data_IF_401589208489
#
_entry.id   IF_401589208489
#
_cell.length_a   1.000
_cell.length_b   1.000
_cell.length_c   1.000
_cell.angle_alpha   90.00
_cell.angle_beta   90.00
_cell.angle_gamma   90.00
#
_symmetry.space_group_name_H-M   'P 1'
#
loop_
_entity.id
_entity.type
_entity.pdbx_description
1 polymer ?
#
# COMPACT_ATOMS: atom_id res chain seq x y z
N UNK A 1 0.36 -0.85 -5.62
CA UNK A 1 1.94 -0.21 -4.95
C UNK A 1 2.24 -1.70 -4.31
N UNK A 2 3.64 -2.47 -3.95
CA UNK A 2 4.03 -3.17 -2.81
C UNK A 2 4.03 -2.62 -1.59
N UNK A 3 3.59 -3.48 -0.71
CA UNK A 3 3.71 -3.25 0.68
C UNK A 3 4.87 -2.92 1.22
N UNK A 4 5.24 -1.87 1.97
CA UNK A 4 6.54 -1.67 2.34
C UNK A 4 6.35 -2.53 3.90
N UNK A 5 7.09 -2.98 4.82
CA UNK A 5 7.25 -3.69 5.54
C UNK A 5 8.38 -2.91 6.20
N UNK A 6 8.46 -2.30 7.64
CA UNK A 6 9.36 -1.66 8.44
C UNK A 6 8.91 -2.87 9.93
N UNK A 7 10.30 -4.07 10.12
CA UNK A 7 10.14 -4.88 10.88
C UNK A 7 11.46 -4.94 11.79
N UNK A 8 11.56 -5.06 12.64
CA UNK A 8 12.05 -5.45 13.96
C UNK A 8 13.10 -7.22 14.51
N UNK A 9 13.60 -7.30 14.58
CA UNK A 9 13.39 -8.58 14.89
C UNK A 9 13.06 -8.78 16.46
N UNK A 10 12.66 -9.96 16.69
CA UNK A 10 11.58 -10.50 17.75
C UNK A 10 12.62 -10.82 19.06
N UNK A 11 13.47 -11.57 19.14
CA UNK A 11 14.42 -11.60 20.08
C UNK A 11 14.92 -10.39 20.74
N UNK A 12 15.79 -9.66 19.67
CA UNK A 12 15.85 -8.24 20.09
C UNK A 12 15.50 -6.93 20.47
N UNK A 13 13.85 -6.97 20.33
CA UNK A 13 13.05 -6.22 20.52
C UNK A 13 12.64 -6.78 22.15
N UNK A 14 12.58 -7.86 22.58
CA UNK A 14 12.41 -8.54 23.75
C UNK A 14 13.35 -8.30 24.25
N UNK A 15 15.12 -8.68 24.18
CA UNK A 15 15.85 -8.12 25.35
C UNK A 15 15.59 -6.98 25.57
N UNK A 16 15.61 -5.65 24.74
CA UNK A 16 15.46 -4.45 25.25
C UNK A 16 14.72 -3.66 26.78
N UNK A 17 15.10 -2.80 26.90
CA UNK A 17 14.92 -2.41 28.48
C UNK A 17 13.03 -2.15 28.11
N UNK A 18 12.20 -2.24 29.07
CA UNK A 18 11.41 -2.08 29.12
C UNK A 18 11.02 0.11 28.67
N UNK A 19 11.25 0.64 29.07
CA UNK A 19 11.41 2.19 28.51
C UNK A 19 11.45 1.82 27.42
N UNK A 20 12.56 1.50 26.27
CA UNK A 20 12.88 1.59 25.30
C UNK A 20 12.05 0.59 24.03
N UNK A 21 11.18 -0.37 24.83
CA UNK A 21 9.64 -1.30 24.18
C UNK A 21 8.97 0.17 23.60
N UNK A 22 8.44 0.73 25.26
CA UNK A 22 7.54 1.63 25.25
C UNK A 22 7.79 2.72 24.13
N UNK A 23 8.81 3.13 23.76
CA UNK A 23 9.29 4.23 22.75
C UNK A 23 9.16 3.69 21.46
N UNK A 24 9.23 2.34 21.32
CA UNK A 24 9.66 1.97 19.43
C UNK A 24 7.98 1.52 19.12
N UNK A 25 6.86 0.92 20.79
CA UNK A 25 5.87 1.04 20.51
C UNK A 25 4.86 2.37 20.24
N UNK A 26 5.05 3.57 21.04
CA UNK A 26 4.59 4.20 20.37
C UNK A 26 4.69 4.95 19.24
N UNK A 27 5.96 4.50 18.63
CA UNK A 27 6.37 4.91 17.23
C UNK A 27 5.88 3.67 16.20
N UNK A 28 5.26 2.87 16.55
CA UNK A 28 5.36 2.16 15.80
C UNK A 28 3.65 1.77 15.22
N UNK A 29 3.13 0.53 14.37
CA UNK A 29 2.22 0.13 14.34
C UNK A 29 0.95 1.83 13.30
N UNK A 30 -0.30 1.83 13.55
CA UNK A 30 -0.91 2.73 12.78
C UNK A 30 0.13 4.48 13.04
N UNK A 31 -0.20 5.10 14.10
CA UNK A 31 0.83 6.07 13.93
C UNK A 31 2.30 5.68 13.10
N UNK A 32 2.39 5.22 12.99
CA UNK A 32 3.66 5.08 11.72
C UNK A 32 2.92 5.01 10.70
N UNK A 33 1.85 4.00 10.06
CA UNK A 33 1.21 3.86 9.33
C UNK A 33 0.95 5.19 8.83
N UNK A 34 0.37 5.85 9.34
CA UNK A 34 -0.57 7.52 9.16
C UNK A 34 0.95 8.31 8.24
N UNK A 35 1.78 8.54 9.06
CA UNK A 35 2.94 9.70 8.81
C UNK A 35 3.92 9.32 7.55
N UNK A 36 3.72 7.91 7.50
CA UNK A 36 4.61 7.39 6.51
C UNK A 36 4.23 7.66 5.17
N UNK A 37 2.57 7.72 4.70
CA UNK A 37 1.78 7.64 3.80
C UNK A 37 2.24 9.15 3.56
N UNK A 38 2.33 10.11 4.46
CA UNK A 38 2.44 11.75 3.79
C UNK A 38 4.01 11.91 3.67
N UNK A 39 4.84 11.51 4.40
CA UNK A 39 6.07 11.69 4.11
C UNK A 39 6.52 11.01 2.58
N UNK A 40 6.08 9.57 2.37
CA UNK A 40 6.23 9.15 0.91
C UNK A 40 5.91 10.46 -0.45
N UNK A 41 4.70 10.73 -0.09
CA UNK A 41 3.65 11.81 -0.76
C UNK A 41 4.53 13.14 -0.94
N UNK A 42 5.47 13.51 0.29
CA UNK A 42 6.17 14.79 -0.03
C UNK A 42 7.55 14.27 -0.66
N UNK A 43 8.14 13.06 -0.54
CA UNK A 43 9.40 12.54 -1.38
C UNK A 43 9.27 12.22 -2.72
N UNK A 44 8.01 11.74 -3.34
CA UNK A 44 7.24 12.15 -4.45
C UNK A 44 7.29 12.97 -5.36
N UNK A 45 7.01 14.30 -4.72
CA UNK A 45 7.19 15.59 -4.87
C UNK A 45 8.19 16.36 -5.80
N UNK A 46 9.24 16.04 -5.62
CA UNK A 46 10.26 17.04 -6.82
C UNK A 46 9.90 15.67 -7.86
N UNK A 47 10.34 14.52 -7.95
CA UNK A 47 10.25 13.34 -9.15
C UNK A 47 8.67 14.01 -9.91
N UNK A 48 7.55 14.33 -9.19
CA UNK A 48 6.36 14.49 -10.22
C UNK A 48 6.12 16.21 -10.66
N UNK A 49 7.25 16.70 -10.00
CA UNK A 49 7.21 17.89 -10.63
C UNK A 49 8.22 18.11 -12.38
N UNK A 50 9.53 16.86 -11.69
CA UNK A 50 10.34 16.82 -12.95
C UNK A 50 9.38 16.39 -13.78
N UNK A 51 8.61 15.34 -14.16
CA UNK A 51 7.85 15.19 -15.27
C UNK A 51 7.13 16.17 -15.80
N UNK A 52 7.02 17.59 -15.57
CA UNK A 52 6.37 18.36 -16.27
C UNK A 52 8.20 18.95 -17.06
N UNK A 53 8.86 18.29 -17.13
CA UNK A 53 10.29 19.27 -17.83
C UNK A 53 9.70 19.19 -19.21
N UNK A 54 10.52 20.48 -19.81
CA UNK A 54 10.07 20.59 -21.25
C UNK A 54 10.62 19.23 -22.18
N UNK A 55 9.57 18.37 -22.82
CA UNK A 55 9.51 17.37 -23.92
C UNK A 55 8.54 16.12 -23.13
N UNK A 56 8.27 16.30 -21.90
CA UNK A 56 7.31 15.04 -21.58
C UNK A 56 6.28 15.66 -21.25
N UNK A 57 5.17 14.29 -21.53
CA UNK A 57 3.36 14.39 -21.37
C UNK A 57 3.26 13.73 -20.61
N UNK A 58 2.23 14.10 -19.74
CA UNK A 58 1.78 13.34 -18.37
C UNK A 58 0.13 13.11 -18.70
N UNK A 59 -0.09 11.98 -19.37
CA UNK A 59 -1.50 11.53 -19.84
C UNK A 59 -2.39 11.34 -18.26
N UNK A 60 -3.27 12.01 -18.20
CA UNK A 60 -3.84 11.56 -17.08
C UNK A 60 -5.24 11.19 -17.71
N UNK A 61 -5.60 9.40 -17.35
CA UNK A 61 -7.05 9.05 -17.96
C UNK A 61 -8.12 9.72 -17.34
N UNK A 62 -8.96 9.67 -18.16
CA UNK A 62 -10.50 10.24 -17.27
C UNK A 62 -11.20 9.16 -16.30
N UNK A 63 -12.59 9.30 -16.05
CA UNK A 63 -13.23 8.21 -15.40
C UNK A 63 -13.75 7.01 -16.27
N UNK A 64 -13.93 7.37 -17.38
CA UNK A 64 -14.86 6.32 -18.35
C UNK A 64 -13.65 5.34 -18.88
N UNK A 65 -11.98 6.37 -18.58
CA UNK A 65 -10.88 5.06 -19.24
C UNK A 65 -10.25 4.40 -18.16
N UNK A 66 -10.52 5.03 -17.17
CA UNK A 66 -10.11 4.30 -15.91
C UNK A 66 -11.48 3.04 -15.15
N UNK A 67 -12.53 3.03 -15.74
CA UNK A 67 -13.52 2.01 -15.42
C UNK A 67 -13.12 1.06 -16.59
N UNK A 68 -13.23 1.33 -18.21
CA UNK A 68 -12.49 0.42 -19.08
C UNK A 68 -11.55 -0.26 -18.43
N UNK A 69 -10.52 0.38 -17.69
CA UNK A 69 -9.24 -0.18 -17.37
C UNK A 69 -9.25 -1.54 -16.50
N UNK A 70 -9.78 -1.15 -15.61
CA UNK A 70 -10.90 -1.86 -14.52
C UNK A 70 -11.56 -3.14 -14.79
N UNK A 71 -12.59 -3.10 -15.81
CA UNK A 71 -13.26 -4.20 -16.34
C UNK A 71 -12.18 -5.45 -17.13
N UNK A 72 -11.29 -4.77 -18.12
CA UNK A 72 -9.98 -5.00 -18.60
C UNK A 72 -9.49 -6.03 -17.48
N UNK A 73 -9.05 -5.73 -16.78
CA UNK A 73 -8.39 -5.95 -15.87
C UNK A 73 -9.20 -7.23 -14.59
N UNK A 74 -10.11 -7.18 -14.57
CA UNK A 74 -11.24 -8.24 -13.39
C UNK A 74 -10.50 -9.87 -14.07
N UNK A 75 -10.29 -9.98 -14.97
CA UNK A 75 -10.22 -11.44 -15.11
C UNK A 75 -8.63 -11.73 -14.28
N UNK A 76 -7.60 -10.90 -14.54
CA UNK A 76 -5.92 -10.95 -13.99
C UNK A 76 -6.67 -11.14 -12.37
N UNK A 77 -7.41 -10.09 -11.64
CA UNK A 77 -7.94 -9.86 -10.02
C UNK A 77 -8.82 -11.41 -9.75
N UNK A 78 -9.68 -11.73 -10.45
CA UNK A 78 -10.12 -12.96 -10.52
C UNK A 78 -9.01 -14.51 -9.90
N UNK A 79 -8.52 -14.28 -11.20
CA UNK A 79 -6.99 -15.55 -11.02
C UNK A 79 -6.45 -15.53 -10.08
N UNK A 80 -5.96 -14.38 -10.04
CA UNK A 80 -4.87 -14.10 -8.59
C UNK A 80 -6.20 -14.64 -6.79
N UNK A 81 -7.23 -14.72 -6.95
CA UNK A 81 -7.60 -14.34 -5.91
C UNK A 81 -8.21 -16.00 -5.79
N UNK A 82 -8.30 -16.81 -7.35
CA UNK A 82 -8.65 -17.98 -6.87
C UNK A 82 -7.50 -18.95 -6.90
N UNK A 83 -6.72 -18.24 -7.48
CA UNK A 83 -4.80 -19.10 -6.62
C UNK A 83 -4.70 -18.82 -5.21
N UNK A 84 -5.03 -17.86 -4.54
CA UNK A 84 -4.98 -17.18 -3.23
C UNK A 84 -5.69 -18.24 -2.99
N UNK A 85 -6.99 -18.23 -3.15
CA UNK A 85 -7.81 -19.30 -2.45
C UNK A 85 -7.77 -20.51 -1.89
N UNK A 86 -6.96 -21.12 -2.75
CA UNK A 86 -6.44 -22.34 -2.78
C UNK A 86 -5.38 -22.73 -1.15
N UNK A 87 -5.04 -21.41 -0.72
CA UNK A 87 -3.93 -21.54 0.10
C UNK A 87 -4.41 -20.63 1.49
N UNK A 88 -5.63 -19.39 1.12
CA UNK A 88 -6.33 -18.98 2.06
C UNK A 88 -7.74 -18.77 1.23
N UNK A 89 -8.30 -19.73 2.52
CA UNK A 89 -10.31 -19.74 1.73
C UNK A 89 -10.59 -18.25 2.22
N UNK A 90 -9.95 -17.58 2.80
CA UNK A 90 -10.84 -15.85 2.84
C UNK A 90 -10.36 -14.96 1.96
N UNK A 91 -9.84 -15.43 0.98
CA UNK A 91 -9.45 -14.13 -0.30
C UNK A 91 -9.83 -13.46 -0.73
N UNK A 92 -11.22 -13.56 -1.11
CA UNK A 92 -12.19 -12.76 -1.49
C UNK A 92 -12.91 -12.10 -0.81
N UNK A 93 -12.87 -12.53 0.47
CA UNK A 93 -13.49 -11.73 1.55
C UNK A 93 -12.70 -10.60 1.80
N UNK A 94 -11.28 -10.72 1.89
CA UNK A 94 -10.00 -10.00 2.72
C UNK A 94 -10.24 -8.93 1.32
N UNK A 95 -10.18 -9.51 0.12
CA UNK A 95 -10.02 -8.69 -1.12
C UNK A 95 -11.62 -7.62 -0.94
N UNK A 96 -12.83 -8.02 -0.56
CA UNK A 96 -13.42 -7.01 -1.05
C UNK A 96 -13.39 -6.04 0.11
N UNK A 97 -12.88 -6.49 1.74
CA UNK A 97 -12.93 -5.45 3.00
C UNK A 97 -11.69 -4.92 2.10
N UNK A 98 -10.18 -4.66 1.89
CA UNK A 98 -9.46 -4.12 1.33
C UNK A 98 -9.58 -3.30 -0.09
N UNK A 99 -10.32 -3.69 -0.55
CA UNK A 99 -11.40 -2.59 -1.69
C UNK A 99 -12.00 -1.39 -1.23
N UNK A 100 -12.97 -1.62 -0.34
CA UNK A 100 -13.70 -0.94 0.39
C UNK A 100 -13.16 0.16 1.29
N UNK A 101 -12.08 -0.32 2.01
CA UNK A 101 -11.30 0.56 2.48
C UNK A 101 -10.08 1.72 1.76
N UNK A 102 -10.84 1.06 0.57
CA UNK A 102 -9.59 2.10 -0.43
C UNK A 102 -10.46 2.80 -1.89
N UNK A 103 -12.08 2.95 -0.76
CA UNK A 103 -12.82 3.69 -1.69
C UNK A 103 -13.20 2.90 -3.08
N UNK A 104 -12.76 1.94 -3.24
CA UNK A 104 -13.39 0.93 -4.68
C UNK A 104 -14.16 0.22 -4.99
#
# INVERSE_FOLDING_TARGET
MPVARILMNKAKYESLPAAARAAIDALSGDAWVAELGTLWNKWAEPVRKGADAPGHAVIAPDAAQMAAWRQGLAPVTGKYLDELAKTFPGAKEAYGKVAALAGR
#
